data_IF_218443494172
#
_entry.id   IF_218443494172
#
_cell.length_a   1.000
_cell.length_b   1.000
_cell.length_c   1.000
_cell.angle_alpha   90.00
_cell.angle_beta   90.00
_cell.angle_gamma   90.00
#
_symmetry.space_group_name_H-M   'P 1'
#
loop_
_entity.id
_entity.type
_entity.pdbx_description
1 polymer ?
#
# COMPACT_ATOMS: atom_id res chain seq x y z
N UNK A 1 13.97 -36.41 -33.78
CA UNK A 1 13.70 -35.00 -33.26
C UNK A 1 13.53 -34.75 -31.84
N UNK A 2 12.76 -35.57 -31.04
CA UNK A 2 12.58 -35.20 -29.60
C UNK A 2 13.74 -35.22 -28.41
N UNK A 3 14.93 -35.77 -29.09
CA UNK A 3 16.25 -36.06 -28.32
C UNK A 3 16.96 -34.93 -28.86
N UNK A 4 16.85 -34.49 -29.61
CA UNK A 4 17.66 -33.59 -30.27
C UNK A 4 17.58 -32.00 -29.19
N UNK A 5 16.18 -31.96 -29.63
CA UNK A 5 15.44 -30.36 -28.97
C UNK A 5 15.88 -30.61 -27.51
N UNK A 6 15.58 -31.81 -26.79
CA UNK A 6 16.00 -32.21 -25.04
C UNK A 6 17.36 -31.49 -24.40
N UNK A 7 18.47 -31.92 -25.80
CA UNK A 7 20.05 -31.73 -25.55
C UNK A 7 19.95 -29.86 -26.18
N UNK A 8 19.30 -29.80 -27.02
CA UNK A 8 19.46 -28.55 -27.16
C UNK A 8 18.77 -27.17 -26.05
N UNK A 9 17.76 -27.85 -26.07
CA UNK A 9 17.22 -27.07 -24.39
C UNK A 9 17.98 -27.18 -23.04
N UNK A 10 18.71 -27.94 -22.76
CA UNK A 10 19.48 -28.36 -21.73
C UNK A 10 20.47 -27.40 -22.21
N UNK A 11 21.67 -27.41 -22.92
CA UNK A 11 22.54 -26.47 -23.06
C UNK A 11 21.83 -25.06 -22.96
N UNK A 12 21.24 -24.91 -23.90
CA UNK A 12 20.54 -23.35 -23.01
C UNK A 12 20.11 -22.83 -21.94
N UNK A 13 19.29 -24.20 -21.29
CA UNK A 13 19.09 -23.67 -20.02
C UNK A 13 20.42 -23.52 -18.92
N UNK A 14 21.66 -24.29 -19.44
CA UNK A 14 22.88 -24.26 -18.75
C UNK A 14 23.66 -23.07 -19.41
N UNK A 15 23.67 -22.69 -20.40
CA UNK A 15 24.34 -21.29 -20.80
C UNK A 15 23.59 -20.45 -20.16
N UNK A 16 22.46 -20.17 -19.73
CA UNK A 16 21.75 -18.81 -19.11
C UNK A 16 20.82 -18.96 -18.29
N UNK A 17 21.73 -20.13 -17.05
CA UNK A 17 21.15 -20.32 -15.55
C UNK A 17 21.45 -18.93 -14.86
N UNK A 18 20.52 -18.32 -14.50
CA UNK A 18 21.06 -17.00 -13.59
C UNK A 18 20.89 -17.92 -12.41
N UNK A 19 22.51 -17.25 -12.03
CA UNK A 19 23.29 -17.42 -10.70
C UNK A 19 22.73 -16.52 -9.78
N UNK A 20 21.40 -16.94 -8.93
CA UNK A 20 20.96 -15.62 -8.08
C UNK A 20 21.63 -16.13 -6.47
N UNK A 21 21.72 -14.75 -6.28
CA UNK A 21 22.58 -14.56 -4.64
C UNK A 21 21.56 -15.35 -3.56
N UNK A 22 22.51 -16.64 -2.91
CA UNK A 22 21.40 -17.43 -1.97
C UNK A 22 21.14 -16.50 -0.71
N UNK A 23 21.35 -15.41 -0.42
CA UNK A 23 21.34 -14.50 0.68
C UNK A 23 19.40 -13.98 -0.08
N UNK A 24 18.75 -13.50 -0.87
CA UNK A 24 17.96 -13.47 -1.31
C UNK A 24 16.65 -13.93 -0.66
N UNK A 25 17.14 -15.82 -1.05
CA UNK A 25 16.15 -16.30 -0.41
C UNK A 25 16.37 -16.83 1.03
N UNK A 26 17.38 -16.41 1.42
CA UNK A 26 17.19 -16.13 3.25
C UNK A 26 16.76 -15.27 3.28
N UNK A 27 16.97 -13.89 2.80
CA UNK A 27 15.66 -12.44 3.06
C UNK A 27 14.22 -12.97 3.19
N UNK A 28 14.05 -13.14 2.11
CA UNK A 28 13.00 -13.87 1.73
C UNK A 28 11.73 -14.93 2.76
N UNK A 29 12.57 -15.56 3.67
CA UNK A 29 12.07 -16.59 4.37
C UNK A 29 11.95 -15.58 5.49
N UNK A 30 12.70 -14.91 5.64
CA UNK A 30 12.54 -14.25 6.80
C UNK A 30 11.34 -12.67 7.26
N UNK A 31 10.81 -12.46 5.43
CA UNK A 31 9.48 -11.17 5.57
C UNK A 31 8.54 -12.52 5.61
N UNK A 32 7.14 -11.53 5.67
CA UNK A 32 6.03 -12.29 6.04
C UNK A 32 5.74 -12.86 4.84
N UNK A 33 5.62 -12.79 3.32
CA UNK A 33 5.26 -13.25 2.37
C UNK A 33 3.95 -12.61 1.99
N UNK A 34 3.23 -11.65 2.35
CA UNK A 34 2.62 -10.91 1.77
C UNK A 34 1.90 -10.38 0.77
N UNK A 35 3.58 -10.52 -0.06
CA UNK A 35 3.27 -9.45 -1.69
C UNK A 35 2.19 -8.71 -1.80
N UNK A 36 2.28 -8.07 -0.69
CA UNK A 36 1.45 -6.64 -0.92
C UNK A 36 1.84 -5.28 -1.63
N UNK A 37 3.30 -5.30 -1.98
CA UNK A 37 3.62 -4.18 -2.20
C UNK A 37 3.85 -3.27 -1.74
N UNK A 38 4.05 -2.99 -0.70
CA UNK A 38 3.26 -1.84 0.40
C UNK A 38 4.78 -0.93 0.59
N UNK A 39 6.13 -1.86 0.36
CA UNK A 39 7.68 -1.10 0.46
C UNK A 39 7.75 -0.39 -0.83
N UNK A 40 7.03 -0.87 -1.83
CA UNK A 40 7.47 -0.54 -3.38
C UNK A 40 7.90 -1.01 -4.53
N UNK A 41 8.25 -2.48 -3.72
CA UNK A 41 8.61 -3.81 -4.74
C UNK A 41 7.36 -4.58 -5.23
N UNK A 42 7.76 -5.08 -6.17
CA UNK A 42 7.06 -6.26 -6.45
C UNK A 42 7.29 -7.87 -6.04
N UNK A 43 6.48 -7.86 -4.72
CA UNK A 43 6.14 -8.66 -3.99
C UNK A 43 7.59 -9.07 -3.20
N UNK A 44 7.89 -9.74 -2.34
CA UNK A 44 8.65 -10.09 -1.08
C UNK A 44 10.11 -10.38 -2.17
N UNK A 45 9.73 -11.52 -2.77
CA UNK A 45 11.29 -11.58 -3.60
C UNK A 45 11.87 -10.47 -4.03
N UNK A 46 11.18 -9.56 -4.67
CA UNK A 46 11.61 -8.27 -5.34
C UNK A 46 12.05 -7.20 -4.40
N UNK A 47 11.47 -7.33 -3.04
CA UNK A 47 12.10 -6.47 -1.81
C UNK A 47 13.56 -7.50 -1.22
N UNK A 48 13.53 -8.72 -1.21
CA UNK A 48 14.93 -8.89 -1.01
C UNK A 48 15.96 -8.90 -1.83
N UNK A 49 15.52 -9.15 -3.10
CA UNK A 49 16.77 -8.95 -3.95
C UNK A 49 17.48 -6.83 -4.19
N UNK A 50 16.72 -6.47 -3.77
CA UNK A 50 16.28 -5.14 -3.56
C UNK A 50 17.42 -4.66 -2.19
N UNK A 51 17.06 -5.48 -1.28
CA UNK A 51 17.93 -4.94 -0.23
C UNK A 51 18.98 -5.91 0.06
N UNK A 52 19.06 -6.85 -0.80
CA UNK A 52 20.48 -7.66 -1.05
C UNK A 52 21.84 -7.23 -2.14
N UNK A 53 21.42 -6.29 -2.73
CA UNK A 53 21.41 -5.54 -3.80
C UNK A 53 21.95 -3.87 -3.15
N UNK A 54 21.38 -3.69 -2.43
CA UNK A 54 21.77 -2.43 -1.27
C UNK A 54 22.84 -2.59 -0.68
N UNK A 55 23.41 -1.43 -0.52
CA UNK A 55 25.02 -0.96 0.50
C UNK A 55 24.04 -0.50 1.88
N UNK A 56 22.84 0.17 2.22
CA UNK A 56 22.51 0.31 3.18
C UNK A 56 20.65 0.15 3.21
N UNK A 57 20.27 -0.09 4.12
CA UNK A 57 18.94 -0.39 3.80
C UNK A 57 17.77 1.01 4.60
N UNK A 58 18.60 1.90 4.04
CA UNK A 58 18.06 3.71 4.19
C UNK A 58 16.52 3.79 3.16
N UNK A 59 15.04 3.43 3.00
CA UNK A 59 14.58 3.96 2.55
C UNK A 59 13.57 2.34 2.09
N UNK A 60 14.25 1.51 2.41
CA UNK A 60 13.75 -0.22 1.82
C UNK A 60 12.94 -0.23 3.40
N UNK A 61 12.13 -0.32 3.74
CA UNK A 61 11.59 -1.04 4.66
C UNK A 61 9.69 -1.73 4.35
N UNK A 62 10.30 -2.79 4.99
CA UNK A 62 8.44 -3.45 5.16
C UNK A 62 7.37 -3.43 5.98
N UNK A 63 6.47 -2.30 5.72
CA UNK A 63 5.47 -1.89 6.36
C UNK A 63 4.78 -3.43 7.35
N UNK A 64 4.48 -4.21 6.85
CA UNK A 64 3.90 -5.84 7.01
C UNK A 64 4.56 -6.14 8.20
N UNK A 65 6.08 -6.20 8.28
CA UNK A 65 6.97 -7.22 8.79
C UNK A 65 7.53 -6.30 9.79
N UNK A 66 7.25 -4.98 9.81
CA UNK A 66 7.74 -3.92 10.66
C UNK A 66 8.94 -3.85 11.12
N UNK A 67 9.20 -3.42 12.12
CA UNK A 67 10.71 -3.11 13.10
C UNK A 67 11.08 -4.30 13.28
N UNK A 68 10.48 -5.33 13.55
CA UNK A 68 11.15 -6.72 14.22
C UNK A 68 11.71 -7.25 13.13
N UNK A 69 10.73 -7.05 11.74
CA UNK A 69 11.32 -8.23 10.73
C UNK A 69 12.67 -7.92 10.02
N UNK A 70 12.38 -6.28 10.22
CA UNK A 70 13.67 -5.31 9.33
C UNK A 70 15.03 -5.51 10.15
N UNK A 71 15.11 -5.86 11.76
CA UNK A 71 16.12 -5.95 12.38
C UNK A 71 16.75 -7.46 12.13
N UNK A 72 15.81 -8.68 11.96
CA UNK A 72 15.87 -9.84 11.10
C UNK A 72 16.91 -10.06 10.10
N UNK A 73 16.41 -8.85 8.87
CA UNK A 73 16.59 -8.88 7.83
C UNK A 73 17.94 -7.75 8.04
N UNK A 74 18.21 -6.73 8.75
CA UNK A 74 19.85 -6.33 8.67
C UNK A 74 20.75 -7.37 9.18
N UNK A 75 20.33 -7.92 10.33
CA UNK A 75 20.97 -9.03 11.16
C UNK A 75 21.83 -9.94 10.01
N UNK A 76 20.53 -10.44 8.99
CA UNK A 76 21.46 -11.65 8.32
C UNK A 76 21.99 -11.06 6.82
N UNK A 77 21.94 -9.65 6.44
CA UNK A 77 22.87 -9.05 5.66
C UNK A 77 24.09 -8.05 6.27
N UNK A 78 23.87 -8.17 7.88
CA UNK A 78 25.24 -7.51 8.49
C UNK A 78 25.06 -5.92 8.34
N UNK A 79 24.07 -4.83 7.91
CA UNK A 79 23.46 -4.18 7.65
C UNK A 79 23.04 -3.24 9.44
N UNK A 80 22.97 -1.72 9.60
CA UNK A 80 22.27 -1.02 10.30
C UNK A 80 21.01 -0.86 9.82
N UNK A 81 19.65 -1.03 10.90
CA UNK A 81 18.33 -0.08 10.20
C UNK A 81 18.17 1.01 10.90
N UNK A 82 17.75 1.86 9.88
CA UNK A 82 17.33 2.94 10.76
C UNK A 82 16.07 2.83 11.71
N UNK A 83 15.62 3.37 12.36
CA UNK A 83 14.19 3.17 13.05
C UNK A 83 13.33 4.23 12.89
N UNK A 84 12.34 3.46 12.30
CA UNK A 84 11.71 4.07 11.53
C UNK A 84 10.41 4.56 12.46
N UNK A 85 9.71 5.50 12.75
CA UNK A 85 8.42 5.98 12.94
C UNK A 85 6.99 5.62 12.70
N UNK A 86 6.25 4.51 13.53
CA UNK A 86 5.14 3.52 13.03
C UNK A 86 4.23 4.80 12.13
N UNK A 87 3.50 4.18 11.30
CA UNK A 87 2.38 5.22 10.58
C UNK A 87 1.37 4.21 10.31
N UNK A 88 0.36 5.26 10.17
CA UNK A 88 -1.14 5.05 9.83
C UNK A 88 -1.66 5.63 8.81
N UNK A 89 -2.56 4.89 7.92
CA UNK A 89 -3.50 5.44 6.84
C UNK A 89 -4.41 6.70 7.79
N UNK A 90 -4.55 7.68 7.28
CA UNK A 90 -5.49 8.63 8.00
C UNK A 90 -6.23 9.26 7.13
N UNK A 91 -7.77 9.45 6.82
CA UNK A 91 -9.21 9.49 5.47
C UNK A 91 -8.84 10.94 6.38
N UNK A 92 -8.53 12.42 5.07
CA UNK A 92 -8.71 13.81 4.69
C UNK A 92 -10.35 14.19 4.55
N UNK A 93 -11.40 13.66 5.05
CA UNK A 93 -12.81 13.71 4.21
C UNK A 93 -13.60 13.44 5.71
N UNK A 94 -14.39 14.35 5.94
CA UNK A 94 -15.51 14.27 7.09
C UNK A 94 -16.49 14.79 6.60
N UNK A 95 -17.23 14.59 5.38
CA UNK A 95 -18.35 14.96 4.19
C UNK A 95 -19.28 13.73 4.72
N UNK A 96 -20.12 14.36 5.41
CA UNK A 96 -20.87 13.39 6.34
C UNK A 96 -22.44 13.82 5.08
N UNK A 97 -23.19 13.15 4.89
CA UNK A 97 -24.66 14.00 4.39
C UNK A 97 -25.12 15.11 4.98
N UNK A 98 -24.77 15.42 6.07
CA UNK A 98 -25.21 16.69 6.96
C UNK A 98 -24.28 17.25 6.49
N UNK A 99 -22.64 17.48 6.19
CA UNK A 99 -21.86 18.47 5.93
C UNK A 99 -21.48 19.05 4.17
N UNK A 100 -22.82 17.91 3.49
CA UNK A 100 -22.54 17.74 2.01
C UNK A 100 -23.97 17.49 1.23
N UNK A 101 -24.28 18.03 0.55
CA UNK A 101 -25.53 17.73 -0.46
C UNK A 101 -25.76 16.69 -0.94
N UNK A 102 -26.42 15.93 -1.45
CA UNK A 102 -26.04 15.01 -2.74
C UNK A 102 -27.26 16.00 -3.73
N UNK A 103 -26.45 16.13 -4.98
CA UNK A 103 -26.80 16.97 -5.94
C UNK A 103 -27.33 16.30 -7.41
N UNK A 104 -26.64 14.95 -7.22
CA UNK A 104 -26.96 13.90 -8.50
C UNK A 104 -27.17 12.37 -7.69
N UNK A 105 -27.28 11.67 -8.32
CA UNK A 105 -27.18 9.53 -8.27
C UNK A 105 -26.60 9.39 -9.50
N UNK A 106 -25.38 8.69 -9.57
CA UNK A 106 -24.65 7.85 -10.77
C UNK A 106 -24.98 6.37 -10.46
N UNK A 107 -26.26 6.39 -12.06
CA UNK A 107 -26.37 5.04 -12.17
C UNK A 107 -25.34 4.00 -12.94
N UNK A 108 -24.25 3.88 -12.89
CA UNK A 108 -23.11 3.47 -13.33
C UNK A 108 -22.77 2.01 -12.41
N UNK A 109 -21.09 1.70 -12.94
CA UNK A 109 -20.38 0.58 -12.04
C UNK A 109 -19.79 2.06 -10.82
N UNK A 110 -20.61 1.19 -9.41
CA UNK A 110 -19.83 1.98 -8.85
C UNK A 110 -17.83 1.63 -8.59
N UNK A 111 -17.25 2.72 -9.10
CA UNK A 111 -16.10 2.61 -8.64
C UNK A 111 -15.57 4.27 -8.35
N UNK A 112 -14.80 4.52 -7.30
CA UNK A 112 -14.23 5.38 -7.27
C UNK A 112 -13.04 6.15 -8.22
N UNK A 113 -13.01 5.68 -8.72
CA UNK A 113 -11.63 5.35 -10.46
C UNK A 113 -12.78 5.74 -11.31
N UNK A 114 -13.63 5.52 -11.59
CA UNK A 114 -14.38 5.48 -12.62
C UNK A 114 -15.48 6.93 -12.55
N UNK A 115 -15.83 7.00 -11.34
CA UNK A 115 -16.81 8.10 -11.15
C UNK A 115 -15.67 9.53 -11.25
N UNK A 116 -14.47 9.48 -10.71
CA UNK A 116 -13.83 10.66 -10.59
C UNK A 116 -13.06 11.21 -12.33
N UNK A 117 -13.19 9.86 -13.24
CA UNK A 117 -13.50 9.73 -14.51
C UNK A 117 -14.11 10.75 -15.44
N UNK A 118 -15.37 10.32 -14.99
CA UNK A 118 -17.03 10.73 -15.85
C UNK A 118 -16.96 11.82 -15.31
N UNK A 119 -17.17 12.38 -13.75
CA UNK A 119 -17.86 13.30 -13.37
C UNK A 119 -17.16 13.65 -11.95
N UNK A 120 -17.68 15.03 -11.06
CA UNK A 120 -17.52 15.82 -9.90
C UNK A 120 -18.08 14.51 -8.49
N UNK A 121 -18.62 13.88 -9.03
CA UNK A 121 -19.32 12.76 -8.11
C UNK A 121 -20.45 13.47 -7.68
N UNK A 122 -21.30 12.85 -6.67
CA UNK A 122 -22.82 12.74 -6.86
C UNK A 122 -23.22 13.92 -5.77
N UNK A 123 -22.16 14.84 -4.94
CA UNK A 123 -22.22 15.95 -4.14
C UNK A 123 -21.57 16.74 -4.27
N UNK A 124 -22.02 17.91 -3.83
CA UNK A 124 -21.79 19.81 -3.91
C UNK A 124 -19.81 19.43 -3.82
N UNK A 125 -19.66 18.63 -2.94
CA UNK A 125 -18.39 18.91 -2.86
C UNK A 125 -17.00 18.32 -3.90
N UNK A 126 -16.15 18.66 -4.85
CA UNK A 126 -15.53 18.04 -5.54
C UNK A 126 -13.87 17.48 -4.89
N UNK A 127 -14.08 17.74 -3.63
CA UNK A 127 -12.56 17.47 -3.36
C UNK A 127 -12.85 15.85 -2.58
N UNK A 128 -14.30 15.79 -2.16
CA UNK A 128 -14.73 15.19 -0.80
C UNK A 128 -14.49 13.10 -1.64
N UNK A 129 -14.89 12.16 -0.38
CA UNK A 129 -15.06 11.40 -0.74
C UNK A 129 -16.07 10.70 -1.54
N UNK A 130 -15.65 9.90 -3.05
CA UNK A 130 -16.98 9.57 -3.63
C UNK A 130 -17.85 8.11 -3.02
N UNK A 131 -17.19 7.27 -1.98
CA UNK A 131 -17.89 6.69 -1.23
C UNK A 131 -18.30 5.22 -2.35
N UNK A 132 -17.59 4.89 -2.90
CA UNK A 132 -17.68 3.61 -3.78
C UNK A 132 -17.11 2.59 -2.91
N UNK A 133 -15.62 3.02 -2.17
CA UNK A 133 -14.90 1.73 -1.41
C UNK A 133 -13.90 1.53 -2.28
N UNK A 134 -13.20 1.40 -3.08
CA UNK A 134 -12.35 1.35 -3.32
C UNK A 134 -11.19 0.96 -2.92
N UNK A 135 -10.71 2.00 -1.93
CA UNK A 135 -9.93 1.65 -0.66
C UNK A 135 -10.07 0.51 -0.02
N UNK A 136 -11.31 0.05 0.53
CA UNK A 136 -12.09 -1.52 0.89
C UNK A 136 -11.07 -2.22 0.20
N UNK A 137 -11.75 -2.02 -1.17
CA UNK A 137 -11.67 -3.98 -2.13
C UNK A 137 -10.12 -3.76 -2.05
N UNK A 138 -9.08 -2.96 -1.86
CA UNK A 138 -7.82 -2.72 -2.16
C UNK A 138 -7.09 -3.25 -0.71
N UNK A 139 -7.63 -3.27 0.35
CA UNK A 139 -6.43 -3.70 1.60
C UNK A 139 -6.68 -4.78 1.89
N UNK A 140 -5.24 -5.81 1.70
CA UNK A 140 -5.61 -6.95 2.37
C UNK A 140 -5.34 -7.02 3.73
N UNK A 141 -5.51 -6.25 4.36
CA UNK A 141 -6.12 -7.18 5.83
C UNK A 141 -6.78 -6.02 6.88
N UNK A 142 -7.71 -5.83 5.69
CA UNK A 142 -8.68 -5.79 6.49
C UNK A 142 -9.06 -4.67 7.44
N UNK A 143 -8.32 -3.51 7.20
CA UNK A 143 -8.16 -2.14 7.89
C UNK A 143 -8.92 -1.47 7.69
N UNK A 144 -9.61 -1.36 6.65
CA UNK A 144 -10.71 -0.72 6.28
C UNK A 144 -12.10 -0.49 5.77
N UNK A 145 -13.04 0.15 6.33
CA UNK A 145 -14.33 -0.54 6.29
C UNK A 145 -15.26 1.07 5.70
N UNK A 146 -16.38 0.99 4.84
CA UNK A 146 -17.17 2.43 5.16
C UNK A 146 -17.92 2.29 5.78
N UNK A 147 -18.68 3.14 6.62
CA UNK A 147 -19.13 3.92 7.52
C UNK A 147 -20.64 3.96 7.15
N UNK A 148 -21.87 4.01 8.19
CA UNK A 148 -23.11 4.51 7.77
C UNK A 148 -23.01 5.59 7.28
N UNK A 149 -22.27 6.18 7.18
CA UNK A 149 -22.40 7.50 6.62
C UNK A 149 -21.48 7.48 4.81
N UNK A 150 -20.86 6.19 4.51
CA UNK A 150 -20.22 6.20 3.72
C UNK A 150 -18.72 6.96 3.28
N UNK A 151 -18.46 6.73 4.34
CA UNK A 151 -16.79 7.58 4.86
C UNK A 151 -16.35 6.45 5.33
N UNK A 152 -14.67 6.29 4.32
CA UNK A 152 -13.76 4.63 4.92
C UNK A 152 -13.57 5.46 6.32
N UNK A 153 -13.34 4.35 7.16
CA UNK A 153 -12.83 4.54 8.63
C UNK A 153 -11.54 3.51 8.86
N UNK A 154 -10.57 3.53 8.83
CA UNK A 154 -9.13 3.25 9.25
C UNK A 154 -8.87 2.29 10.66
N UNK A 155 -8.68 0.97 10.73
CA UNK A 155 -8.93 0.42 12.07
C UNK A 155 -7.09 0.83 12.30
N UNK A 156 -6.89 1.40 13.73
CA UNK A 156 -5.44 1.72 13.50
C UNK A 156 -4.61 0.28 14.44
N UNK A 157 -5.62 -0.87 14.92
CA UNK A 157 -4.76 -2.13 15.25
C UNK A 157 -4.24 -3.04 13.69
N UNK A 158 -4.98 -3.02 12.89
CA UNK A 158 -5.27 -3.68 11.97
C UNK A 158 -4.40 -3.03 10.83
N UNK A 159 -4.37 -1.65 10.84
CA UNK A 159 -3.49 -1.23 9.68
C UNK A 159 -2.08 -0.96 9.70
N UNK A 160 -1.58 -1.88 8.82
CA UNK A 160 -0.06 -1.57 8.56
C UNK A 160 0.73 -0.41 7.81
N UNK A 161 0.10 0.39 7.40
CA UNK A 161 0.12 1.60 6.55
C UNK A 161 1.32 1.37 5.09
N UNK A 162 0.38 0.14 4.35
CA UNK A 162 1.36 -0.04 3.09
C UNK A 162 0.93 0.78 2.20
N UNK A 163 0.06 1.70 2.43
CA UNK A 163 -0.58 3.01 1.59
C UNK A 163 -1.16 2.45 0.60
N UNK A 164 -1.70 1.07 0.13
CA UNK A 164 -2.77 0.60 -1.01
C UNK A 164 -3.94 1.40 -0.92
N UNK A 165 -4.73 1.85 0.00
CA UNK A 165 -5.80 2.38 0.35
C UNK A 165 -5.43 4.05 -0.85
N UNK A 166 -4.49 4.77 -0.14
CA UNK A 166 -3.67 6.11 -0.83
C UNK A 166 -3.89 6.20 -2.33
N UNK A 167 -3.05 5.03 -2.62
CA UNK A 167 -2.75 4.67 -3.73
C UNK A 167 -4.30 4.63 -5.09
N UNK A 168 -5.46 3.82 -4.44
CA UNK A 168 -6.14 3.20 -4.80
C UNK A 168 -7.19 4.68 -5.12
N UNK A 169 -7.30 5.71 -3.99
CA UNK A 169 -8.05 7.08 -3.89
C UNK A 169 -7.71 8.22 -5.27
N UNK A 170 -8.54 8.31 -5.91
CA UNK A 170 -8.32 8.54 -6.88
C UNK A 170 -8.16 10.72 -6.81
N UNK A 171 -8.99 11.15 -5.36
CA UNK A 171 -9.30 12.07 -4.89
C UNK A 171 -7.66 12.47 -3.96
N UNK A 172 -6.95 11.40 -3.42
CA UNK A 172 -5.94 11.62 -2.67
C UNK A 172 -6.69 12.08 -0.86
N UNK A 173 -7.27 11.88 -0.58
CA UNK A 173 -8.09 11.99 0.26
C UNK A 173 -7.50 11.22 1.62
N UNK A 174 -6.38 10.23 1.39
CA UNK A 174 -6.21 9.04 2.06
C UNK A 174 -4.96 9.02 1.99
N UNK A 175 -3.82 9.43 3.60
CA UNK A 175 -2.43 9.77 3.68
C UNK A 175 -2.01 8.99 4.78
N UNK A 176 -0.43 8.51 4.24
CA UNK A 176 -0.12 8.10 5.89
C UNK A 176 0.58 9.11 6.67
N UNK A 177 0.20 8.76 8.02
CA UNK A 177 1.12 9.76 8.70
C UNK A 177 1.60 9.61 10.12
N UNK A 178 2.25 9.11 10.95
CA UNK A 178 2.57 9.20 12.01
C UNK A 178 2.04 8.68 12.85
N UNK A 179 1.95 7.35 13.67
CA UNK A 179 1.63 7.33 14.95
C UNK A 179 2.09 8.12 16.28
N UNK A 180 1.62 9.26 16.54
CA UNK A 180 2.05 10.26 17.70
C UNK A 180 2.20 9.47 18.90
N UNK A 181 2.77 10.08 19.82
CA UNK A 181 2.70 9.38 21.63
C UNK A 181 1.31 9.18 22.31
N UNK A 182 0.91 7.74 22.57
CA UNK A 182 -0.42 7.60 23.09
C UNK A 182 -1.30 7.23 21.29
N UNK A 183 -0.95 7.24 20.79
CA UNK A 183 -1.52 6.75 19.25
C UNK A 183 -2.50 8.51 19.17
N UNK A 184 -1.95 9.85 19.62
CA UNK A 184 -2.65 10.76 19.49
C UNK A 184 -2.40 11.36 18.46
N UNK A 185 -3.33 11.91 16.92
CA UNK A 185 -3.02 12.46 16.17
C UNK A 185 -4.09 14.03 15.90
N UNK A 186 -3.73 14.78 15.70
CA UNK A 186 -4.48 16.13 14.78
C UNK A 186 -4.09 16.35 13.43
N UNK A 187 -4.76 16.10 12.81
CA UNK A 187 -4.98 16.31 11.54
C UNK A 187 -6.02 17.57 10.98
N UNK A 188 -6.29 17.89 10.15
CA UNK A 188 -7.69 18.56 9.26
C UNK A 188 -8.00 17.71 8.82
N UNK A 189 -9.48 17.01 8.88
CA UNK A 189 -9.96 16.20 8.43
C UNK A 189 -11.10 16.53 6.98
N UNK A 190 -10.32 17.55 6.20
CA UNK A 190 -10.56 18.25 5.19
C UNK A 190 -9.31 18.73 3.74
N UNK A 191 -9.70 18.33 2.64
CA UNK A 191 -8.88 18.57 1.43
C UNK A 191 -9.42 19.67 0.61
N UNK A 192 -10.70 20.20 0.77
CA UNK A 192 -11.13 21.25 0.17
C UNK A 192 -9.99 22.37 -0.37
N UNK A 193 -9.65 23.10 -1.00
CA UNK A 193 -8.91 23.78 -1.45
C UNK A 193 -9.72 25.32 -1.97
N UNK A 194 -11.43 25.01 -2.20
CA UNK A 194 -11.98 26.14 -2.43
C UNK A 194 -12.27 27.62 -1.18
N UNK A 195 -11.93 28.45 -1.39
CA UNK A 195 -11.79 29.84 -0.99
C UNK A 195 -13.36 30.27 -0.36
N UNK A 196 -13.50 29.43 0.89
CA UNK A 196 -14.86 30.32 1.83
C UNK A 196 -15.37 31.99 1.64
#
# INVERSE_FOLDING_TARGET
IGIASAVILYFVAQKFKVEEDPRIDIVESILPGANCGGCGKPGCRGFAEATVKATSLDGLFCPVGGAETMAKVASALGMEVSAQTPQIAVVRCNGTCDHRQRTSTYDGYHSCAIEHSLYRGETDCTYGCLGCGDCVNVCAFDAIHMDANGLPVVSDEKCVACGACGQACPRNIIELRNKGPKDRRVFVCCVNKDKG
#
